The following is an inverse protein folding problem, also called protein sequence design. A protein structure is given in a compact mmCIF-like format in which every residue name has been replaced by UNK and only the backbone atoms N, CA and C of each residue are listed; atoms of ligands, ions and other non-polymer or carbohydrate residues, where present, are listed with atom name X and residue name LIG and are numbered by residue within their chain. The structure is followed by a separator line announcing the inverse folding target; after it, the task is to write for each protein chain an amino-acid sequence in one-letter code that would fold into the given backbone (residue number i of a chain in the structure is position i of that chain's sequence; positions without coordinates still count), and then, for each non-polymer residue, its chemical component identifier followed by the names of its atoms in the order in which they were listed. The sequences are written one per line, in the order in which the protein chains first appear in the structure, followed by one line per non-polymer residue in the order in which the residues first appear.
data_IF_807738590414
#
_entry.id   IF_807738590414
#
_cell.length_a   1.000
_cell.length_b   1.000
_cell.length_c   1.000
_cell.angle_alpha   90.00
_cell.angle_beta   90.00
_cell.angle_gamma   90.00
#
_symmetry.space_group_name_H-M   'P 1'
#
loop_
_entity.id
_entity.type
_entity.pdbx_description
1 polymer ?
#
# COMPACT_ATOMS: atom_id res chain seq x y z
N UNK A 1 -22.84 -33.12 10.00
CA UNK A 1 -21.68 -32.36 9.77
C UNK A 1 -22.60 -31.43 8.74
N UNK A 2 -22.70 -30.42 9.12
CA UNK A 2 -23.28 -29.34 8.35
C UNK A 2 -21.99 -28.80 7.26
N UNK A 3 -22.04 -28.79 5.99
CA UNK A 3 -21.41 -28.03 5.44
C UNK A 3 -21.93 -26.53 5.21
N UNK A 4 -21.11 -25.78 6.14
CA UNK A 4 -21.54 -24.66 6.34
C UNK A 4 -20.61 -23.98 4.84
N UNK A 5 -21.56 -23.66 3.93
CA UNK A 5 -21.28 -23.00 2.44
C UNK A 5 -21.15 -21.32 2.88
N UNK A 6 -20.10 -21.02 2.87
CA UNK A 6 -19.72 -19.46 3.08
C UNK A 6 -20.79 -18.80 1.96
N UNK A 7 -21.19 -17.95 2.40
CA UNK A 7 -21.63 -16.45 1.03
C UNK A 7 -20.86 -16.43 -0.12
N UNK A 8 -21.93 -16.22 -1.16
CA UNK A 8 -21.36 -16.25 -2.31
C UNK A 8 -20.01 -14.85 -2.56
N UNK A 9 -19.92 -14.16 -1.35
CA UNK A 9 -18.71 -12.94 -1.49
C UNK A 9 -17.77 -13.18 -0.88
N UNK A 10 -17.43 -14.22 -0.29
CA UNK A 10 -15.95 -14.97 0.86
C UNK A 10 -15.29 -15.77 0.17
N UNK A 11 -15.23 -16.11 -1.68
CA UNK A 11 -14.32 -16.39 -1.95
C UNK A 11 -12.91 -16.22 -1.97
N UNK A 12 -12.01 -16.13 -1.30
CA UNK A 12 -10.69 -15.81 -1.40
C UNK A 12 -10.13 -16.44 -2.61
N UNK A 13 -11.35 -16.56 -3.72
CA UNK A 13 -10.84 -17.43 -4.60
C UNK A 13 -9.91 -17.07 -6.10
N UNK A 14 -10.57 -17.50 -7.24
CA UNK A 14 -9.84 -17.33 -8.66
C UNK A 14 -10.29 -15.97 -9.16
N UNK A 15 -9.02 -14.79 -8.95
CA UNK A 15 -9.83 -13.37 -9.88
C UNK A 15 -9.37 -13.57 -10.93
N UNK A 16 -8.70 -14.42 -12.29
CA UNK A 16 -8.33 -14.38 -13.02
C UNK A 16 -8.63 -15.86 -13.54
N UNK A 17 -9.45 -16.18 -14.50
CA UNK A 17 -9.89 -17.37 -15.46
C UNK A 17 -8.18 -17.87 -16.09
N UNK A 18 -8.20 -19.34 -16.14
CA UNK A 18 -7.37 -20.04 -16.92
C UNK A 18 -6.60 -21.22 -15.51
N UNK A 19 -5.95 -21.98 -15.99
CA UNK A 19 -5.30 -23.48 -15.82
C UNK A 19 -4.00 -23.31 -16.06
N UNK A 20 -3.22 -22.39 -16.90
CA UNK A 20 -1.62 -21.73 -17.40
C UNK A 20 -1.29 -21.43 -15.78
N UNK A 21 0.23 -21.74 -15.62
CA UNK A 21 0.91 -21.78 -14.52
C UNK A 21 0.99 -20.20 -13.92
N UNK A 22 1.08 -19.51 -15.44
CA UNK A 22 1.06 -17.56 -15.31
C UNK A 22 -0.05 -17.39 -14.92
N UNK A 23 -1.56 -17.83 -14.69
CA UNK A 23 -2.47 -17.13 -14.43
C UNK A 23 -2.91 -17.88 -12.57
N UNK A 24 -2.21 -19.21 -12.39
CA UNK A 24 -2.27 -19.47 -11.43
C UNK A 24 -0.91 -18.38 -10.21
N UNK A 25 -0.09 -18.23 -10.68
CA UNK A 25 1.06 -17.50 -10.20
C UNK A 25 0.11 -15.91 -10.11
N UNK A 26 -0.57 -15.39 -10.70
CA UNK A 26 -1.55 -14.38 -11.08
C UNK A 26 -2.41 -14.52 -9.81
N UNK A 27 -3.05 -15.52 -9.77
CA UNK A 27 -3.95 -15.28 -8.71
C UNK A 27 -3.42 -15.31 -7.38
N UNK A 28 -2.39 -16.50 -7.35
CA UNK A 28 -1.64 -16.75 -6.20
C UNK A 28 -1.27 -15.51 -5.18
N UNK A 29 -0.70 -14.25 -6.18
CA UNK A 29 -0.59 -12.85 -5.35
C UNK A 29 -1.77 -11.80 -5.63
N UNK A 30 -2.30 -12.31 -6.07
CA UNK A 30 -3.75 -11.55 -6.25
C UNK A 30 -3.34 -9.96 -7.07
N UNK A 31 -2.86 -10.51 -8.26
CA UNK A 31 -2.12 -9.21 -9.20
C UNK A 31 -2.59 -8.33 -9.73
N UNK A 32 -4.16 -7.97 -9.90
CA UNK A 32 -4.83 -7.19 -10.02
C UNK A 32 -4.99 -6.32 -8.98
N UNK A 33 -5.20 -6.72 -7.62
CA UNK A 33 -4.89 -6.00 -6.23
C UNK A 33 -3.20 -5.40 -6.16
N UNK A 34 -2.64 -5.70 -7.02
CA UNK A 34 -1.41 -4.48 -6.86
C UNK A 34 -1.43 -3.56 -7.46
N UNK A 35 -2.66 -2.78 -8.56
CA UNK A 35 -2.98 -1.54 -9.10
C UNK A 35 -3.51 -0.72 -7.74
N UNK A 36 -3.93 -1.10 -6.14
CA UNK A 36 -4.21 -0.64 -5.54
C UNK A 36 -3.50 0.43 -4.44
N UNK A 37 -1.95 -0.89 -4.48
CA UNK A 37 -0.89 0.13 -3.33
C UNK A 37 0.04 0.50 -4.90
N UNK A 38 0.23 0.78 -5.92
CA UNK A 38 0.96 1.08 -7.18
C UNK A 38 0.85 2.76 -7.15
N UNK A 39 -0.34 3.39 -7.30
CA UNK A 39 -0.39 4.76 -7.05
C UNK A 39 0.45 5.34 -5.95
N UNK A 40 0.75 4.77 -4.92
CA UNK A 40 2.12 5.88 -3.95
C UNK A 40 3.47 5.46 -4.47
N UNK A 41 3.87 4.26 -4.90
CA UNK A 41 5.13 4.91 -5.34
C UNK A 41 4.89 5.87 -6.72
N UNK A 42 4.36 5.83 -7.43
CA UNK A 42 4.08 7.15 -8.25
C UNK A 42 3.42 8.47 -7.87
N UNK A 43 3.05 8.46 -6.75
CA UNK A 43 3.31 9.85 -6.07
C UNK A 43 4.29 10.22 -5.59
N UNK A 44 5.44 8.69 -5.03
CA UNK A 44 6.82 9.38 -4.65
C UNK A 44 7.67 9.88 -5.96
N UNK A 45 7.24 9.66 -7.06
CA UNK A 45 8.37 9.91 -8.46
C UNK A 45 7.76 11.10 -8.49
N UNK A 46 6.20 11.38 -8.57
CA UNK A 46 5.63 12.56 -8.83
C UNK A 46 6.12 14.00 -7.76
N UNK A 47 6.29 13.43 -6.58
CA UNK A 47 6.71 14.72 -5.70
C UNK A 47 8.75 15.11 -6.30
N UNK A 48 9.48 13.53 -6.44
CA UNK A 48 10.81 13.80 -6.96
C UNK A 48 10.87 14.49 -8.65
N UNK A 49 9.71 14.76 -9.15
CA UNK A 49 10.04 15.66 -10.16
C UNK A 49 10.21 16.28 -10.55
N UNK A 50 9.40 17.36 -9.30
CA UNK A 50 9.53 18.56 -8.59
C UNK A 50 10.98 19.46 -9.03
N UNK A 51 11.79 18.66 -8.60
CA UNK A 51 13.37 19.36 -8.79
C UNK A 51 13.92 18.33 -9.74
N UNK A 52 13.48 17.33 -9.80
CA UNK A 52 14.83 16.24 -10.66
C UNK A 52 13.59 15.71 -12.03
N UNK A 53 14.68 15.43 -13.06
CA UNK A 53 14.28 15.36 -14.61
C UNK A 53 13.50 13.98 -13.96
N UNK A 54 12.60 13.33 -14.46
CA UNK A 54 11.82 11.66 -14.76
C UNK A 54 12.20 11.43 -16.50
N UNK A 55 12.82 10.29 -16.75
CA UNK A 55 12.26 9.56 -17.62
C UNK A 55 11.36 8.08 -17.71
N UNK A 56 10.90 7.74 -19.16
CA UNK A 56 9.85 6.61 -18.92
C UNK A 56 10.48 5.37 -18.50
N UNK A 57 12.27 5.45 -18.35
CA UNK A 57 13.09 4.21 -18.01
C UNK A 57 12.70 4.46 -16.57
N UNK A 58 12.94 5.66 -15.53
CA UNK A 58 12.66 5.59 -14.41
C UNK A 58 10.99 5.14 -13.81
N UNK A 59 10.32 5.37 -14.48
CA UNK A 59 8.91 4.96 -14.18
C UNK A 59 8.69 3.45 -14.27
N UNK A 60 9.46 2.80 -15.81
CA UNK A 60 9.12 1.75 -15.99
C UNK A 60 9.53 0.80 -14.80
N UNK A 61 11.06 0.56 -14.47
CA UNK A 61 11.66 0.39 -13.46
C UNK A 61 11.17 0.59 -11.97
N UNK A 62 10.53 1.69 -11.78
CA UNK A 62 9.86 2.39 -10.48
C UNK A 62 8.67 0.97 -9.80
N UNK A 63 8.06 0.74 -11.26
CA UNK A 63 6.78 0.26 -11.65
C UNK A 63 6.94 -1.50 -11.51
N UNK A 64 8.11 -2.04 -12.01
CA UNK A 64 8.75 -3.26 -12.05
C UNK A 64 9.15 -3.76 -10.81
N UNK A 65 10.02 -2.86 -9.79
CA UNK A 65 10.73 -2.91 -9.09
C UNK A 65 9.22 -3.45 -7.88
N UNK A 66 8.23 -2.79 -7.98
CA UNK A 66 7.03 -1.99 -7.01
C UNK A 66 6.65 -3.78 -6.85
N UNK A 67 5.90 -4.13 -8.39
CA UNK A 67 5.46 -5.24 -8.53
C UNK A 67 6.66 -6.25 -8.29
N UNK A 68 7.58 -6.54 -8.29
CA UNK A 68 8.51 -7.38 -7.97
C UNK A 68 8.34 -7.72 -6.08
N UNK A 69 8.35 -6.84 -5.93
CA UNK A 69 8.26 -6.30 -3.99
C UNK A 69 7.09 -7.33 -3.48
N UNK A 70 6.26 -6.74 -4.15
CA UNK A 70 4.56 -6.92 -3.74
C UNK A 70 4.49 -8.54 -4.22
N UNK A 71 4.64 -9.11 -5.41
CA UNK A 71 4.72 -10.13 -5.62
C UNK A 71 5.81 -11.16 -4.75
N UNK A 72 6.75 -10.51 -4.18
CA UNK A 72 7.65 -11.72 -3.39
C UNK A 72 7.11 -11.51 -1.90
N UNK A 73 6.60 -10.41 -1.82
CA UNK A 73 6.10 -10.76 -0.27
C UNK A 73 4.65 -11.24 -0.01
N UNK A 74 3.76 -11.03 -1.05
CA UNK A 74 2.21 -11.86 -0.98
C UNK A 74 2.69 -13.12 -0.92
N UNK A 75 3.77 -13.67 -2.27
CA UNK A 75 3.85 -15.15 -2.56
C UNK A 75 4.42 -15.66 -1.63
N UNK A 76 5.72 -15.10 -0.87
CA UNK A 76 6.06 -15.67 0.92
C UNK A 76 5.68 -15.85 1.64
N UNK A 77 4.33 -14.52 2.32
CA UNK A 77 3.69 -14.51 3.05
C UNK A 77 2.58 -15.82 2.86
N UNK A 78 2.24 -16.46 1.51
CA UNK A 78 0.92 -17.45 1.49
C UNK A 78 1.95 -18.89 1.17
N UNK A 79 3.02 -18.83 1.15
CA UNK A 79 4.20 -20.13 1.77
C UNK A 79 4.23 -20.35 3.53
N UNK A 80 4.31 -19.25 3.91
CA UNK A 80 4.66 -19.08 5.50
C UNK A 80 3.26 -19.36 5.96
N UNK A 81 2.11 -19.13 5.49
CA UNK A 81 0.61 -19.23 6.54
C UNK A 81 0.50 -20.37 5.79
N UNK A 82 0.52 -21.12 4.65
CA UNK A 82 0.01 -22.43 4.05
C UNK A 82 -1.13 -23.41 4.50
N UNK A 83 -0.60 -23.97 6.42
CA UNK A 83 -0.98 -24.65 7.07
C UNK A 83 -2.39 -23.88 7.86
N UNK A 84 -1.87 -22.52 8.35
CA UNK A 84 -2.79 -21.63 9.13
C UNK A 84 -4.26 -21.72 7.57
N UNK A 85 -3.62 -21.36 6.73
CA UNK A 85 -4.72 -20.45 5.45
C UNK A 85 -5.46 -21.97 5.35
N UNK A 86 -5.04 -23.26 5.31
CA UNK A 86 -6.05 -24.90 4.92
C UNK A 86 -6.49 -24.74 6.24
N UNK A 87 -6.46 -24.30 7.31
CA UNK A 87 -7.16 -24.28 8.60
C UNK A 87 -8.58 -23.17 8.60
N UNK A 88 -8.34 -22.34 8.00
CA UNK A 88 -9.21 -21.04 8.11
C UNK A 88 -10.11 -21.37 6.64
N UNK A 89 -11.80 -21.82 7.07
CA UNK A 89 -12.52 -21.59 5.86
C UNK A 89 -12.64 -20.86 4.84
N UNK A 90 -12.10 -19.32 5.18
CA UNK A 90 -12.01 -18.18 3.94
C UNK A 90 -10.72 -18.69 3.29
N UNK A 91 -9.84 -18.89 3.77
CA UNK A 91 -8.52 -18.85 2.92
C UNK A 91 -8.02 -20.24 2.14
N UNK A 92 -8.53 -21.52 2.83
CA UNK A 92 -8.04 -23.20 2.10
C UNK A 92 -8.87 -23.16 0.57
N UNK A 93 -9.57 -22.70 0.04
CA UNK A 93 -9.47 -22.14 -1.39
C UNK A 93 -8.14 -21.82 -1.64
N UNK A 94 -7.20 -21.13 -1.11
CA UNK A 94 -5.95 -20.21 -1.92
C UNK A 94 -5.07 -21.32 -2.34
N UNK A 95 -4.27 -21.17 -3.20
CA UNK A 95 -3.14 -22.02 -4.35
C UNK A 95 -2.66 -23.02 -3.90
N UNK A 96 -1.94 -22.85 -2.78
CA UNK A 96 -1.37 -23.67 -2.02
C UNK A 96 -2.16 -24.78 -1.47
N UNK A 97 -3.05 -24.57 -0.29
CA UNK A 97 -4.09 -25.29 0.26
C UNK A 97 -4.83 -26.47 -0.81
N UNK A 98 -5.09 -25.77 -1.61
CA UNK A 98 -6.25 -26.83 -2.31
C UNK A 98 -5.20 -27.48 -3.47
N UNK A 99 -4.31 -27.04 -3.45
CA UNK A 99 -3.09 -27.54 -4.39
C UNK A 99 -3.09 -27.59 -5.68
N UNK A 100 -3.24 -26.37 -6.02
CA UNK A 100 -3.34 -25.65 -7.41
C UNK A 100 -1.89 -25.03 -7.78
N UNK A 101 -1.07 -24.84 -6.94
CA UNK A 101 0.33 -24.81 -6.59
C UNK A 101 1.03 -25.25 -5.86
N UNK A 102 2.21 -25.86 -6.30
CA UNK A 102 3.17 -26.26 -5.56
C UNK A 102 4.06 -25.75 -4.87
N UNK A 103 4.70 -25.84 -2.72
CA UNK A 103 5.09 -25.07 -2.46
C UNK A 103 6.95 -24.88 -3.71
N UNK A 104 7.22 -26.26 -3.78
CA UNK A 104 8.29 -25.93 -4.69
C UNK A 104 8.17 -24.40 -5.78
N UNK A 105 6.93 -24.53 -6.68
CA UNK A 105 6.42 -23.82 -7.58
C UNK A 105 6.58 -21.57 -6.90
N UNK A 106 5.93 -22.25 -5.95
CA UNK A 106 5.64 -20.79 -4.93
C UNK A 106 7.27 -20.43 -4.87
N UNK A 107 8.01 -21.25 -4.04
CA UNK A 107 9.38 -21.05 -3.32
C UNK A 107 10.20 -20.24 -5.35
N UNK A 108 10.22 -20.99 -5.78
CA UNK A 108 10.54 -20.56 -7.70
C UNK A 108 10.28 -19.27 -7.68
N UNK A 109 9.00 -19.07 -7.58
CA UNK A 109 8.38 -18.10 -8.32
C UNK A 109 8.76 -16.30 -7.24
N UNK A 110 8.81 -16.77 -6.19
CA UNK A 110 9.15 -15.39 -5.17
C UNK A 110 10.66 -15.39 -4.80
N UNK A 111 11.61 -16.73 -5.31
CA UNK A 111 13.17 -16.53 -5.14
C UNK A 111 12.88 -15.35 -6.56
N UNK A 112 12.52 -15.47 -7.54
CA UNK A 112 12.79 -14.94 -8.80
C UNK A 112 12.22 -13.13 -8.99
N UNK A 113 11.17 -13.29 -8.10
CA UNK A 113 10.41 -11.73 -7.91
C UNK A 113 11.26 -11.05 -7.28
N UNK A 114 12.18 -11.62 -5.83
CA UNK A 114 12.93 -11.22 -5.64
C UNK A 114 14.18 -10.60 -6.20
N UNK A 115 14.79 -11.40 -6.57
CA UNK A 115 16.15 -11.20 -7.83
C UNK A 115 15.68 -9.99 -8.89
N UNK A 116 14.32 -10.22 -8.77
CA UNK A 116 14.37 -8.90 -10.23
C UNK A 116 13.85 -7.43 -9.56
N UNK A 117 13.36 -7.62 -8.31
CA UNK A 117 13.15 -6.17 -7.19
C UNK A 117 15.07 -5.67 -7.05
N UNK A 118 15.43 -6.65 -6.94
CA UNK A 118 16.45 -6.19 -6.88
C UNK A 118 17.67 -6.24 -8.11
N UNK A 119 17.46 -6.34 -9.28
CA UNK A 119 17.97 -5.91 -10.07
C UNK A 119 17.18 -4.26 -10.63
N UNK A 120 15.66 -4.65 -10.36
CA UNK A 120 15.40 -3.51 -11.05
C UNK A 120 15.71 -1.86 -10.08
N UNK A 121 16.05 -2.07 -8.86
CA UNK A 121 16.17 -1.33 -7.68
C UNK A 121 17.56 -1.09 -8.14
N UNK A 122 18.51 -1.58 -8.89
CA UNK A 122 20.01 -1.49 -9.35
C UNK A 122 19.98 -0.72 -10.71
N UNK A 123 18.76 -0.90 -11.34
CA UNK A 123 18.57 0.03 -12.91
C UNK A 123 18.18 1.53 -11.95
N UNK A 124 17.62 1.58 -11.26
CA UNK A 124 17.52 2.90 -11.30
C UNK A 124 18.64 3.55 -10.23
N UNK A 125 19.23 3.35 -9.20
CA UNK A 125 20.45 4.02 -8.63
C UNK A 125 21.16 3.04 -7.40
N UNK A 126 22.17 3.72 -7.30
CA UNK A 126 22.85 2.77 -5.72
C UNK A 126 22.35 3.08 -4.66
N UNK A 127 22.03 4.08 -4.54
CA UNK A 127 21.02 4.14 -2.98
C UNK A 127 19.34 2.72 -3.23
N UNK A 128 18.70 3.09 -4.38
CA UNK A 128 18.16 2.23 -4.30
C UNK A 128 18.39 0.24 -4.35
N UNK A 129 19.77 0.20 -4.75
CA UNK A 129 20.71 -1.20 -4.37
C UNK A 129 20.68 -1.50 -3.27
N UNK A 130 21.09 -0.59 -2.29
CA UNK A 130 21.97 -0.43 -0.92
C UNK A 130 20.56 -0.90 -0.34
N UNK A 131 19.61 -0.30 -0.71
CA UNK A 131 18.30 -0.22 0.33
C UNK A 131 17.22 -1.55 0.09
N UNK A 132 17.59 -2.34 -0.94
CA UNK A 132 16.89 -3.26 -1.47
C UNK A 132 17.26 -4.41 -0.79
N UNK A 133 18.29 -5.25 -0.19
CA UNK A 133 18.05 -6.05 0.62
C UNK A 133 17.56 -5.76 2.28
N UNK A 134 17.27 -4.82 2.93
CA UNK A 134 16.51 -4.16 3.88
C UNK A 134 14.88 -4.06 3.47
N UNK A 135 14.45 -3.39 2.61
CA UNK A 135 13.25 -3.51 2.38
C UNK A 135 12.48 -4.71 1.86
N UNK A 136 13.71 -6.06 1.15
CA UNK A 136 13.09 -7.40 1.15
C UNK A 136 12.91 -8.07 2.50
N UNK A 137 14.13 -8.50 3.53
CA UNK A 137 14.20 -8.62 4.74
C UNK A 137 13.06 -8.34 5.71
N UNK A 138 12.40 -6.73 5.16
CA UNK A 138 10.96 -6.15 6.30
C UNK A 138 9.84 -6.70 5.61
N UNK A 139 9.59 -6.58 4.35
CA UNK A 139 8.24 -7.18 3.39
C UNK A 139 8.40 -8.54 3.72
N UNK A 140 9.30 -9.50 3.53
CA UNK A 140 9.07 -10.64 3.77
C UNK A 140 9.22 -11.61 5.14
N UNK A 141 9.55 -10.37 6.01
CA UNK A 141 9.77 -10.42 7.72
C UNK A 141 8.16 -10.63 8.09
N UNK A 142 6.86 -9.82 7.59
CA UNK A 142 6.25 -9.12 7.79
C UNK A 142 5.41 -10.81 8.02
N UNK A 143 5.58 -12.07 7.10
CA UNK A 143 4.87 -13.50 7.41
C UNK A 143 4.58 -13.77 8.44
N UNK A 144 5.88 -13.24 9.35
CA UNK A 144 6.07 -13.98 10.83
C UNK A 144 5.24 -13.16 11.87
N UNK A 145 4.91 -11.79 11.70
CA UNK A 145 4.64 -11.23 12.92
C UNK A 145 3.67 -11.80 13.47
N UNK A 146 2.47 -12.02 13.26
CA UNK A 146 1.31 -12.76 13.59
C UNK A 146 1.56 -13.71 14.55
N UNK A 147 2.81 -14.53 14.98
CA UNK A 147 3.00 -15.42 15.62
C UNK A 147 3.64 -14.94 16.94
N UNK A 148 4.32 -13.79 16.87
CA UNK A 148 4.88 -13.29 18.31
C UNK A 148 4.50 -11.80 18.68
N UNK A 149 3.80 -10.70 17.47
CA UNK A 149 3.08 -9.63 17.82
C UNK A 149 1.75 -9.42 17.09
N UNK A 150 0.85 -8.45 17.91
CA UNK A 150 -0.39 -7.72 17.55
C UNK A 150 0.25 -6.77 16.94
N UNK A 151 1.45 -6.04 16.25
CA UNK A 151 1.93 -4.79 15.71
C UNK A 151 1.56 -5.46 14.07
N UNK A 152 1.49 -6.79 13.63
CA UNK A 152 1.28 -7.01 12.12
C UNK A 152 0.69 -5.96 11.62
N UNK A 153 -0.18 -5.24 12.03
CA UNK A 153 -0.65 -3.85 11.00
C UNK A 153 0.17 -3.17 10.48
N UNK A 154 0.90 -2.40 11.43
CA UNK A 154 1.64 -1.56 11.89
C UNK A 154 3.17 -1.86 10.48
N UNK A 155 3.60 -3.05 10.81
CA UNK A 155 4.68 -3.61 10.13
C UNK A 155 4.15 -3.98 8.88
N UNK A 156 2.72 -4.39 8.46
CA UNK A 156 2.32 -4.26 6.91
C UNK A 156 2.44 -2.91 6.74
N UNK A 157 2.09 -1.94 7.03
CA UNK A 157 2.00 -0.40 7.20
C UNK A 157 3.49 0.55 6.73
N UNK A 158 4.33 0.17 7.36
CA UNK A 158 5.85 0.15 7.26
C UNK A 158 6.29 -0.55 5.80
N UNK A 159 5.77 -1.81 5.52
CA UNK A 159 6.38 -2.12 4.42
C UNK A 159 5.64 -1.57 2.80
N UNK A 160 4.11 -1.00 3.26
CA UNK A 160 3.32 -0.22 2.35
C UNK A 160 4.66 0.90 2.04
N UNK A 161 4.58 2.19 2.90
CA UNK A 161 5.48 3.00 3.28
C UNK A 161 6.83 2.83 2.49
N UNK A 162 7.56 2.07 2.06
CA UNK A 162 8.76 1.67 1.32
C UNK A 162 8.22 2.10 -0.40
N UNK A 163 7.30 1.97 -0.79
CA UNK A 163 6.74 2.57 -1.89
C UNK A 163 6.57 3.92 -2.52
N UNK A 164 6.04 4.90 -1.69
CA UNK A 164 6.31 6.05 -2.11
C UNK A 164 8.15 6.94 -1.82
N UNK A 165 7.97 6.43 -0.69
CA UNK A 165 9.73 6.44 -0.11
C UNK A 165 10.66 6.30 -1.59
N UNK A 166 10.62 4.59 -1.82
CA UNK A 166 11.22 4.39 -2.61
C UNK A 166 11.27 5.02 -4.09
N UNK A 167 9.83 5.75 -4.96
CA UNK A 167 9.50 6.15 -5.47
C UNK A 167 10.15 7.42 -5.99
N UNK A 168 10.07 8.05 -4.65
CA UNK A 168 11.08 9.40 -4.45
C UNK A 168 12.62 9.42 -4.96
N UNK A 169 13.32 8.47 -4.12
CA UNK A 169 14.60 7.81 -4.13
C UNK A 169 14.99 6.83 -5.31
N UNK A 170 13.91 6.85 -6.09
CA UNK A 170 14.62 6.35 -7.25
C UNK A 170 14.84 7.19 -8.21
N UNK A 171 14.17 8.68 -8.10
CA UNK A 171 14.17 9.77 -9.10
C UNK A 171 15.63 10.75 -8.68
N UNK A 172 15.84 10.58 -7.26
CA UNK A 172 16.77 11.92 -6.57
C UNK A 172 18.07 10.83 -6.43
N UNK A 173 18.03 9.70 -5.75
CA UNK A 173 19.21 9.09 -5.48
C UNK A 173 19.41 9.22 -4.20
N UNK A 174 18.37 10.59 -3.07
CA UNK A 174 18.54 11.06 -2.34
C UNK A 174 17.64 11.32 -1.49
N UNK A 175 17.73 11.74 -0.20
CA UNK A 175 16.48 12.03 1.01
C UNK A 175 15.69 13.82 0.41
N UNK A 176 14.79 13.54 1.09
CA UNK A 176 14.13 14.85 0.65
C UNK A 176 14.29 15.73 1.75
N UNK A 177 14.57 17.40 0.79
CA UNK A 177 14.80 18.84 1.59
C UNK A 177 13.12 19.47 1.40
N UNK A 178 12.42 19.19 2.65
CA UNK A 178 13.00 19.18 4.07
C UNK A 178 13.09 17.71 4.35
N UNK A 179 13.85 16.78 5.07
CA UNK A 179 13.96 15.83 5.42
C UNK A 179 13.15 15.42 6.49
N UNK A 180 12.15 15.85 7.13
CA UNK A 180 10.81 15.10 7.32
C UNK A 180 9.72 14.79 6.50
N UNK A 181 9.54 15.84 5.62
CA UNK A 181 8.69 15.52 4.54
C UNK A 181 7.86 13.63 3.91
N UNK A 182 9.52 12.75 3.74
CA UNK A 182 9.56 11.98 2.98
C UNK A 182 9.21 10.88 4.52
N UNK A 183 9.44 11.94 5.63
CA UNK A 183 9.28 10.93 7.00
C UNK A 183 7.56 10.98 7.00
N UNK A 184 7.34 12.13 6.80
CA UNK A 184 5.87 12.26 6.71
C UNK A 184 4.76 11.53 5.86
N UNK A 185 5.58 11.58 4.68
CA UNK A 185 4.88 10.79 3.69
C UNK A 185 4.66 9.04 4.13
N UNK A 186 5.82 8.57 4.46
CA UNK A 186 5.78 7.35 4.55
C UNK A 186 4.54 7.32 6.01
N UNK A 187 4.34 7.78 7.19
CA UNK A 187 3.59 7.69 7.71
C UNK A 187 2.47 7.92 7.35
N UNK A 188 2.21 8.91 6.72
CA UNK A 188 0.71 8.76 6.12
C UNK A 188 -0.17 7.31 5.52
N UNK A 189 1.25 6.29 4.52
CA UNK A 189 0.90 5.08 4.05
C UNK A 189 0.59 4.11 5.16
N UNK A 190 2.05 4.05 6.22
CA UNK A 190 1.60 3.29 8.04
C UNK A 190 0.28 3.72 8.33
N UNK A 191 -0.18 4.31 8.56
CA UNK A 191 -1.07 4.87 9.49
C UNK A 191 -2.48 4.50 8.65
N UNK A 192 -2.54 4.72 7.74
CA UNK A 192 -3.44 4.31 6.25
C UNK A 192 -3.74 3.28 6.74
N UNK A 193 -2.75 2.73 6.28
CA UNK A 193 -2.74 0.88 5.63
C UNK A 193 -3.00 0.15 7.06
N UNK A 194 -2.34 0.55 8.06
CA UNK A 194 -2.45 0.38 9.34
C UNK A 194 -3.88 0.29 9.74
N UNK A 195 -4.65 0.59 9.66
CA UNK A 195 -6.02 1.27 9.77
C UNK A 195 -6.75 0.17 8.99
N UNK A 196 -6.99 0.14 8.21
CA UNK A 196 -7.43 -0.44 7.16
C UNK A 196 -7.55 -2.09 6.89
N UNK A 197 -6.18 -2.22 7.73
CA UNK A 197 -5.87 -4.00 7.58
C UNK A 197 -6.37 -4.14 9.16
N UNK A 198 -6.17 -3.14 9.93
CA UNK A 198 -7.17 -3.51 11.50
C UNK A 198 -8.38 -4.08 10.99
N UNK A 199 -9.01 -3.26 10.14
CA UNK A 199 -10.74 -3.23 10.12
C UNK A 199 -10.67 -4.44 8.89
N UNK A 200 -9.64 -5.14 8.14
CA UNK A 200 -9.89 -6.27 7.87
C UNK A 200 -9.42 -7.79 8.53
N UNK A 201 -9.01 -7.20 9.51
CA UNK A 201 -8.43 -8.49 10.47
C UNK A 201 -9.65 -8.58 10.88
N UNK A 202 -10.57 -8.10 11.15
CA UNK A 202 -12.34 -8.46 11.89
C UNK A 202 -12.40 -9.18 11.81
N UNK A 203 -12.43 -9.85 10.35
CA UNK A 203 -13.18 -10.97 10.05
C UNK A 203 -12.30 -12.25 10.47
N UNK A 204 -10.81 -12.42 10.77
CA UNK A 204 -10.56 -13.26 11.79
C UNK A 204 -9.99 -13.14 12.74
N UNK A 205 -10.43 -12.05 13.66
CA UNK A 205 -10.64 -11.77 14.75
C UNK A 205 -10.76 -13.24 15.48
N UNK A 206 -11.69 -14.22 14.90
CA UNK A 206 -12.09 -14.79 16.68
C UNK A 206 -11.11 -16.21 16.13
N UNK A 207 -10.91 -16.38 14.80
CA UNK A 207 -9.96 -17.50 14.21
C UNK A 207 -8.40 -17.64 14.93
N UNK A 208 -7.92 -15.98 15.07
CA UNK A 208 -6.52 -15.77 15.43
C UNK A 208 -6.70 -16.13 16.77
N UNK A 209 -7.71 -15.70 17.39
CA UNK A 209 -7.60 -16.15 18.99
C UNK A 209 -7.60 -17.65 19.19
N UNK A 210 -8.10 -18.36 18.42
CA UNK A 210 -8.62 -19.78 18.93
C UNK A 210 -7.21 -20.55 18.18
N UNK A 211 -6.32 -19.96 17.10
CA UNK A 211 -5.13 -20.94 16.87
C UNK A 211 -3.46 -20.07 17.31
N UNK A 212 -3.83 -18.89 18.24
CA UNK A 212 -2.67 -18.30 19.09
C UNK A 212 -2.18 -17.61 18.47
N UNK A 213 -2.77 -17.20 16.88
CA UNK A 213 -2.40 -16.22 16.12
C UNK A 213 -2.31 -14.11 17.25
N UNK A 214 -1.60 -13.38 16.61
CA UNK A 214 -1.36 -11.91 17.36
C UNK A 214 -1.91 -10.82 16.57
N UNK A 215 -3.28 -10.27 16.39
CA UNK A 215 -3.89 -9.55 15.80
C UNK A 215 -4.41 -8.22 16.82
N UNK A 216 -4.21 -7.40 16.04
CA UNK A 216 -5.18 -6.52 17.20
C UNK A 216 -6.32 -6.66 17.47
N UNK A 217 -7.32 -7.06 16.75
CA UNK A 217 -8.77 -7.31 16.85
C UNK A 217 -8.55 -8.52 17.67
N UNK A 218 -8.20 -9.30 17.94
CA UNK A 218 -7.97 -10.84 18.94
C UNK A 218 -7.28 -10.56 20.00
N UNK A 219 -6.77 -9.43 20.15
CA UNK A 219 -6.30 -9.13 21.37
C UNK A 219 -6.93 -8.11 22.28
N UNK A 220 -7.32 -6.84 21.79
CA UNK A 220 -8.20 -5.93 22.33
C UNK A 220 -10.03 -5.94 21.93
N UNK A 221 -10.02 -6.87 21.17
CA UNK A 221 -11.55 -7.08 20.54
C UNK A 221 -11.93 -5.90 19.56
N UNK A 222 -13.32 -6.16 18.98
CA UNK A 222 -13.74 -5.96 17.50
C UNK A 222 -13.57 -4.50 18.12
N UNK A 223 -14.31 -3.37 19.30
CA UNK A 223 -14.65 -2.21 19.40
C UNK A 223 -13.58 -1.51 19.25
N UNK A 224 -12.67 -1.75 20.14
CA UNK A 224 -11.53 -0.71 20.32
C UNK A 224 -10.54 -0.74 19.08
N UNK A 225 -9.98 -2.31 18.21
CA UNK A 225 -9.74 -2.33 17.06
C UNK A 225 -10.22 -1.25 16.64
N UNK A 226 -11.89 -1.22 15.82
CA UNK A 226 -12.11 0.00 15.33
C UNK A 226 -12.05 1.44 15.67
N UNK A 227 -11.73 1.79 16.52
CA UNK A 227 -11.82 2.85 17.59
C UNK A 227 -9.95 3.20 17.19
N UNK A 228 -9.15 2.36 17.30
CA UNK A 228 -7.56 2.35 16.74
C UNK A 228 -7.31 2.28 15.96
N UNK A 229 -8.16 1.52 14.38
CA UNK A 229 -8.54 2.29 13.07
C UNK A 229 -8.59 3.65 12.43
N UNK A 230 -9.56 4.26 13.93
CA UNK A 230 -10.27 5.38 13.30
C UNK A 230 -9.39 6.62 13.72
N UNK A 231 -8.25 6.28 15.04
CA UNK A 231 -7.13 7.22 15.35
C UNK A 231 -5.97 7.18 13.98
N UNK A 232 -5.37 6.09 13.57
CA UNK A 232 -4.94 5.91 12.75
C UNK A 232 -5.23 6.77 11.25
N UNK A 233 -6.01 6.71 10.79
CA UNK A 233 -6.45 6.95 10.04
C UNK A 233 -6.60 8.83 10.01
N UNK A 234 -7.46 9.23 11.33
CA UNK A 234 -6.93 10.81 11.81
C UNK A 234 -5.53 10.88 11.62
N UNK A 235 -4.89 10.33 12.07
CA UNK A 235 -3.50 10.23 11.70
C UNK A 235 -3.10 10.70 10.38
N UNK A 236 -3.70 9.83 9.71
CA UNK A 236 -2.77 9.58 8.18
C UNK A 236 -3.77 11.07 7.89
N UNK A 237 -4.71 11.54 7.76
CA UNK A 237 -5.19 12.56 7.31
C UNK A 237 -4.26 13.80 7.49
N UNK A 238 -3.80 13.91 9.21
CA UNK A 238 -3.28 14.80 9.77
C UNK A 238 -1.24 15.26 8.99
N UNK A 239 -1.18 13.97 8.69
CA UNK A 239 0.07 14.00 8.25
C UNK A 239 -0.35 13.81 6.97
N UNK A 240 -0.96 13.67 5.89
CA UNK A 240 -1.02 14.13 4.56
C UNK A 240 -1.15 15.67 4.46
N UNK A 241 -2.11 16.73 5.65
CA UNK A 241 -1.81 18.10 5.92
C UNK A 241 -0.88 18.76 5.68
N UNK A 242 0.14 17.53 6.78
CA UNK A 242 1.64 18.26 6.59
C UNK A 242 2.26 18.45 5.72
N UNK A 243 2.30 17.04 4.92
CA UNK A 243 2.69 16.87 3.24
C UNK A 243 2.62 18.05 2.52
N UNK A 244 1.35 18.55 2.45
CA UNK A 244 0.82 19.73 1.79
C UNK A 244 1.40 20.94 2.38
N UNK A 245 1.54 20.85 3.16
CA UNK A 245 2.37 22.06 4.31
C UNK A 245 3.86 22.34 3.60
N UNK A 246 4.52 21.17 3.74
CA UNK A 246 5.97 21.06 3.14
C UNK A 246 6.24 21.86 2.32
N UNK A 247 5.11 22.25 1.18
CA UNK A 247 5.25 22.70 -0.34
C UNK A 247 6.16 21.58 -1.47
N UNK A 248 5.69 20.26 -1.40
CA UNK A 248 5.80 19.43 -2.03
C UNK A 248 6.82 19.89 -3.63
N UNK A 249 6.06 20.16 -4.26
CA UNK A 249 6.32 21.18 -5.66
C UNK A 249 7.43 22.41 -5.63
N UNK A 250 7.62 22.66 -3.86
CA UNK A 250 8.68 24.30 -4.11
C UNK A 250 8.09 25.46 -4.92
N UNK A 251 6.74 25.45 -4.70
CA UNK A 251 6.33 26.91 -5.29
C UNK A 251 6.08 28.03 -4.49
N UNK A 252 6.43 27.87 -3.51
CA UNK A 252 6.97 29.06 -2.58
C UNK A 252 7.93 29.89 -2.66
N UNK A 253 9.23 29.35 -2.90
CA UNK A 253 10.53 29.67 -3.57
C UNK A 253 10.47 29.80 -5.15
N UNK A 254 9.54 29.74 -6.16
CA UNK A 254 9.54 29.84 -7.39
C UNK A 254 10.05 31.01 -7.69
N UNK A 255 11.38 31.65 -8.50
CA UNK A 255 12.38 32.90 -8.47
C UNK A 255 11.58 34.03 -9.39
N UNK A 256 10.64 33.25 -10.67
CA UNK A 256 10.60 33.95 -11.81
C UNK A 256 9.45 34.39 -12.01
N UNK A 257 8.31 33.99 -11.39
CA UNK A 257 6.81 34.49 -11.81
C UNK A 257 6.60 36.22 -11.86
N UNK A 258 5.94 36.95 -12.06
CA UNK A 258 6.04 37.99 -12.04
C UNK A 258 4.77 37.81 -10.79
N UNK A 259 4.59 38.77 -9.66
CA UNK A 259 4.31 38.72 -8.49
C UNK A 259 2.72 38.28 -8.31
N UNK A 260 1.94 38.68 -9.33
CA UNK A 260 1.02 38.61 -9.38
C UNK A 260 0.54 36.67 -9.89
N UNK A 261 1.62 36.29 -10.78
CA UNK A 261 1.41 34.86 -11.52
C UNK A 261 1.56 33.77 -10.37
N UNK A 262 2.64 34.10 -9.44
CA UNK A 262 3.04 32.99 -8.80
C UNK A 262 2.07 32.76 -8.08
N UNK A 263 1.74 33.74 -7.53
CA UNK A 263 0.37 34.02 -5.96
C UNK A 263 -0.60 32.87 -6.48
N UNK A 264 -0.85 33.15 -7.96
CA UNK A 264 -2.33 32.63 -8.58
C UNK A 264 -1.85 30.83 -8.64
N UNK A 265 -0.90 30.68 -9.39
CA UNK A 265 -0.76 29.21 -9.51
C UNK A 265 -0.47 28.45 -8.22
N UNK A 266 0.64 29.13 -7.34
CA UNK A 266 0.56 28.59 -5.80
C UNK A 266 -0.93 28.30 -5.38
N UNK A 267 -1.67 29.04 -5.30
CA UNK A 267 -3.08 29.40 -4.79
C UNK A 267 -3.79 27.66 -5.55
N UNK A 268 -3.61 27.62 -6.67
CA UNK A 268 -4.16 26.49 -7.61
C UNK A 268 -3.35 24.85 -7.22
N UNK A 269 -2.37 24.88 -7.00
CA UNK A 269 -1.33 24.37 -6.93
C UNK A 269 -1.85 23.72 -5.56
N UNK A 270 -1.95 24.43 -4.47
CA UNK A 270 -2.41 24.27 -3.24
C UNK A 270 -3.81 23.79 -2.88
N UNK A 271 -4.89 24.53 -3.88
CA UNK A 271 -6.48 24.49 -3.72
C UNK A 271 -6.67 23.02 -4.25
N UNK A 272 -5.97 22.39 -4.82
CA UNK A 272 -6.37 21.01 -5.60
C UNK A 272 -5.54 19.86 -4.74
N UNK A 273 -4.14 20.14 -4.09
CA UNK A 273 -3.88 18.95 -2.98
C UNK A 273 -4.80 19.24 -1.62
N UNK A 274 -5.27 20.43 -1.17
CA UNK A 274 -5.81 20.59 -0.04
C UNK A 274 -7.54 20.27 -0.49
N UNK A 275 -8.05 19.88 -1.77
CA UNK A 275 -9.12 19.49 -2.24
C UNK A 275 -9.40 17.69 -1.98
N UNK A 276 -7.67 17.30 -2.48
CA UNK A 276 -7.57 15.79 -2.14
C UNK A 276 -7.20 15.33 -0.92
N UNK A 277 -7.02 16.47 0.09
CA UNK A 277 -6.80 16.27 1.57
C UNK A 277 -8.36 16.23 1.94
N UNK A 278 -9.42 16.81 1.63
CA UNK A 278 -10.83 16.53 1.97
C UNK A 278 -11.28 15.10 1.26
N UNK A 279 -11.41 15.08 0.39
CA UNK A 279 -11.55 13.82 -0.20
C UNK A 279 -10.97 12.48 0.40
N UNK A 280 -9.98 12.33 0.72
CA UNK A 280 -9.66 11.42 1.39
C UNK A 280 -9.99 10.99 2.51
N UNK A 281 -10.42 12.39 3.63
CA UNK A 281 -10.84 12.61 4.98
C UNK A 281 -12.21 11.87 4.57
N UNK A 282 -12.74 12.52 3.41
CA UNK A 282 -14.33 12.02 3.15
C UNK A 282 -14.42 10.80 3.09
N UNK A 283 -13.30 10.13 2.13
CA UNK A 283 -13.95 8.74 1.85
C UNK A 283 -13.27 7.61 3.19
N UNK A 284 -12.23 8.20 3.99
CA UNK A 284 -11.99 7.51 5.53
C UNK A 284 -13.25 7.42 6.06
N UNK A 285 -14.11 8.84 6.06
CA UNK A 285 -14.92 8.84 6.87
C UNK A 285 -16.25 7.89 6.56
N UNK A 286 -16.72 7.80 5.16
CA UNK A 286 -17.51 7.26 4.56
C UNK A 286 -17.06 5.36 4.97
N UNK A 287 -15.64 4.95 5.08
CA UNK A 287 -15.46 3.74 4.96
C UNK A 287 -15.83 3.25 6.40
N UNK A 288 -15.43 4.05 7.63
CA UNK A 288 -15.81 3.86 9.32
C UNK A 288 -17.25 4.12 9.14
N UNK A 289 -17.88 4.55 8.22
CA UNK A 289 -19.51 4.20 8.35
C UNK A 289 -20.10 2.82 7.67
N UNK A 290 -19.07 2.39 7.14
CA UNK A 290 -19.73 1.12 6.19
C UNK A 290 -19.42 0.03 7.11
N UNK A 291 -18.23 0.05 8.39
CA UNK A 291 -17.76 -0.97 9.40
C UNK A 291 -18.84 -0.85 10.51
N UNK A 292 -19.41 -1.84 11.28
CA UNK A 292 -19.88 -1.68 12.49
C UNK A 292 -19.74 -2.79 13.53
N UNK A 293 -19.63 -2.78 14.55
CA UNK A 293 -18.87 -3.87 15.18
C UNK A 293 -19.83 -5.03 15.23
N UNK A 294 -21.05 -4.85 15.07
CA UNK A 294 -21.96 -6.17 15.01
C UNK A 294 -22.34 -6.35 13.40
N UNK A 295 -21.96 -5.43 12.64
CA UNK A 295 -21.71 -5.84 11.15
C UNK A 295 -20.89 -6.08 10.30
N UNK A 296 -19.99 -6.77 9.62
CA UNK A 296 -19.01 -6.82 8.93
C UNK A 296 -19.12 -7.06 7.65
N UNK A 297 -20.47 -7.19 6.74
CA UNK A 297 -20.89 -7.92 5.61
C UNK A 297 -20.59 -6.77 4.75
N UNK A 298 -20.08 -5.54 4.83
CA UNK A 298 -19.80 -4.56 3.56
C UNK A 298 -18.01 -4.69 3.92
N UNK A 299 -17.29 -5.35 5.09
CA UNK A 299 -16.07 -5.33 4.71
C UNK A 299 -15.09 -5.35 3.70
N UNK A 300 -15.57 -6.18 2.83
CA UNK A 300 -14.98 -6.27 1.55
C UNK A 300 -14.89 -4.88 0.58
N UNK A 301 -16.19 -4.67 0.28
CA UNK A 301 -16.24 -3.45 -0.33
C UNK A 301 -15.52 -2.10 0.88
N UNK A 302 -15.80 -1.87 2.26
CA UNK A 302 -14.91 -0.92 2.80
C UNK A 302 -13.28 -1.28 2.65
N UNK A 303 -12.41 -2.04 2.31
CA UNK A 303 -11.25 -2.46 2.19
C UNK A 303 -10.63 -2.81 0.72
N UNK A 304 -11.28 -3.43 -0.61
CA UNK A 304 -11.16 -3.46 -2.02
C UNK A 304 -11.68 -1.98 -2.30
N UNK A 305 -12.96 -1.41 -2.87
CA UNK A 305 -13.44 -0.29 -3.03
C UNK A 305 -12.52 0.96 -2.92
N UNK A 306 -13.23 0.86 -1.52
CA UNK A 306 -12.59 2.54 -0.73
C UNK A 306 -11.03 2.66 -0.79
N UNK A 307 -9.95 1.49 -0.71
CA UNK A 307 -8.75 1.94 -0.63
C UNK A 307 -8.32 1.88 -2.20
N UNK A 308 -8.94 1.17 -3.35
CA UNK A 308 -8.36 1.51 -4.44
C UNK A 308 -8.78 2.74 -4.38
N UNK A 309 -10.31 3.15 -4.80
CA UNK A 309 -10.59 4.98 -5.00
C UNK A 309 -9.68 5.79 -4.32
N UNK A 310 -9.01 5.63 -2.68
CA UNK A 310 -8.31 6.27 -2.24
C UNK A 310 -6.75 6.62 -3.12
N UNK A 311 -6.48 5.24 -3.22
CA UNK A 311 -5.39 5.04 -3.74
C UNK A 311 -5.24 5.82 -5.37
N UNK A 312 -5.93 5.62 -6.65
CA UNK A 312 -6.13 6.10 -7.72
C UNK A 312 -6.51 7.86 -7.71
N UNK A 313 -7.11 8.23 -6.59
CA UNK A 313 -7.59 9.43 -6.52
C UNK A 313 -6.93 10.47 -6.08
N UNK A 314 -5.97 9.85 -5.23
CA UNK A 314 -4.68 10.81 -4.34
C UNK A 314 -3.18 10.78 -5.63
N UNK A 315 -3.35 9.70 -6.20
CA UNK A 315 -1.96 9.55 -7.54
C UNK A 315 -2.85 11.20 -8.92
N UNK A 316 -3.70 11.16 -8.75
CA UNK A 316 -4.98 12.06 -9.92
C UNK A 316 -4.78 13.35 -9.53
N UNK A 317 -4.92 13.36 -7.96
CA UNK A 317 -4.78 14.71 -7.04
C UNK A 317 -3.28 15.17 -7.56
N UNK A 318 -2.17 14.15 -6.87
CA UNK A 318 -0.77 14.74 -6.68
C UNK A 318 -0.42 15.00 -8.73
N UNK A 319 -1.09 14.26 -9.24
CA UNK A 319 -0.25 14.13 -10.79
C UNK A 319 -1.42 15.88 -11.11
N UNK A 320 -2.25 15.91 -11.08
CA UNK A 320 -3.30 17.29 -11.65
C UNK A 320 -2.38 18.40 -10.66
N UNK A 321 -2.47 18.39 -9.46
CA UNK A 321 -0.96 19.85 -8.65
C UNK A 321 0.20 19.49 -9.59
N UNK A 322 0.79 18.62 -10.25
CA UNK A 322 1.95 18.51 -10.05
C UNK A 322 2.37 18.92 -11.72
N UNK A 323 1.14 18.43 -12.63
CA UNK A 323 0.86 19.21 -13.95
C UNK A 323 0.67 20.97 -14.02
N UNK A 324 0.03 21.36 -12.89
CA UNK A 324 0.36 23.19 -12.92
C UNK A 324 1.28 23.84 -12.28
N UNK A 325 1.51 23.05 -11.75
CA UNK A 325 2.95 23.23 -11.00
C UNK A 325 4.13 23.52 -12.39
N UNK A 326 3.98 23.00 -13.08
CA UNK A 326 4.89 22.96 -14.32
C UNK A 326 4.98 24.01 -15.28
N UNK A 327 3.73 24.10 -15.66
CA UNK A 327 2.86 25.58 -16.38
C UNK A 327 3.85 26.77 -15.32
N UNK A 328 4.36 27.16 -14.78
CA UNK A 328 4.79 27.52 -13.98
C UNK A 328 6.06 28.25 -13.79
N UNK A 329 7.03 26.69 -13.40
CA UNK A 329 8.26 26.79 -13.65
C UNK A 329 9.09 26.49 -14.49
N UNK A 330 8.21 26.66 -15.73
CA UNK A 330 8.82 26.07 -17.34
C UNK A 330 8.45 27.56 -17.89
#
# INVERSE_FOLDING_TARGET
MSTIVPPDGARDGQLIDGGSLLVRLANFVKLPHTVFAMPFALVGVLIASAQFPITASMIGWTVLAFTAARFAAMGFNRIVDRDVDAANPRTAMREIPRGALTVGQAKAAVLAASMLFVYAAWKLNPLCLLLSPIALLWILGYSYTKRFTRWSHLWLGLGLSIAPVGGYLAVTGGWSDPWWMLCTLALVVVTWSGGFDILYALQDAEFDQRHGLHSIPSTIGVRNAITLARALHVTAVLCLALVVLSDPFGMADAPFAAEGQAGSASLRVNGVLWTGVALVAGMLVWEHRLVKPNDLTKLDAAFFTMNGVISIGFLVVVATARYLAQGVLA
#
